data_IF_637996914240
#
_entry.id   IF_637996914240
#
_cell.length_a   1.000
_cell.length_b   1.000
_cell.length_c   1.000
_cell.angle_alpha   90.00
_cell.angle_beta   90.00
_cell.angle_gamma   90.00
#
_symmetry.space_group_name_H-M   'P 1'
#
loop_
_entity.id
_entity.type
_entity.pdbx_description
1 polymer ?
#
# COMPACT_ATOMS: atom_id res chain seq x y z
N UNK A 1 -2.67 33.88 -7.32
CA UNK A 1 -2.19 33.03 -7.63
C UNK A 1 -2.86 32.98 -8.56
N UNK A 2 -3.01 32.84 -9.96
CA UNK A 2 -3.66 32.40 -10.98
C UNK A 2 -4.21 30.48 -11.14
N UNK A 3 -5.28 30.21 -10.86
CA UNK A 3 -5.51 28.96 -10.83
C UNK A 3 -6.12 28.76 -12.42
N UNK A 4 -5.26 27.95 -13.42
CA UNK A 4 -5.27 27.34 -14.53
C UNK A 4 -6.01 25.89 -14.71
N UNK A 5 -7.31 25.73 -14.77
CA UNK A 5 -8.02 24.51 -14.89
C UNK A 5 -7.87 24.17 -15.87
N UNK A 6 -7.78 22.89 -16.33
CA UNK A 6 -7.41 22.29 -17.75
C UNK A 6 -8.36 20.98 -17.64
N UNK A 7 -9.34 20.76 -18.52
CA UNK A 7 -10.19 19.76 -18.88
C UNK A 7 -9.70 19.08 -19.63
N UNK A 8 -9.95 17.68 -19.91
CA UNK A 8 -9.88 16.53 -20.68
C UNK A 8 -11.00 16.34 -20.61
N UNK A 9 -11.84 15.93 -22.31
CA UNK A 9 -13.26 14.90 -22.53
C UNK A 9 -12.23 13.35 -22.89
N UNK A 10 -12.37 12.20 -22.37
CA UNK A 10 -11.88 11.04 -22.61
C UNK A 10 -13.44 10.07 -23.65
N UNK A 11 -13.21 9.58 -24.95
CA UNK A 11 -14.33 9.16 -25.25
C UNK A 11 -13.99 7.42 -25.50
N UNK A 12 -14.41 6.93 -24.98
CA UNK A 12 -13.97 5.29 -25.04
C UNK A 12 -14.69 4.62 -26.07
N UNK A 13 -14.23 4.18 -27.28
CA UNK A 13 -14.60 3.12 -28.27
C UNK A 13 -14.36 1.81 -27.83
N UNK A 14 -15.77 0.88 -27.89
CA UNK A 14 -15.43 -0.22 -27.47
C UNK A 14 -15.84 -0.88 -29.43
N UNK A 15 -14.95 -1.87 -29.92
CA UNK A 15 -15.12 -2.01 -31.19
C UNK A 15 -15.41 -3.70 -31.00
N UNK A 16 -16.72 -4.55 -31.37
CA UNK A 16 -16.36 -5.82 -31.11
C UNK A 16 -16.56 -6.60 -32.19
N UNK A 17 -16.38 -8.14 -32.91
CA UNK A 17 -16.58 -8.52 -34.18
C UNK A 17 -18.02 -9.48 -34.05
N UNK A 18 -18.13 -9.60 -32.62
CA UNK A 18 -18.98 -10.72 -31.92
C UNK A 18 -19.67 -10.40 -30.87
N UNK A 19 -20.97 -9.95 -30.86
CA UNK A 19 -22.33 -9.38 -29.82
C UNK A 19 -22.48 -10.94 -28.95
N UNK A 20 -22.32 -11.89 -29.53
CA UNK A 20 -22.69 -13.00 -28.91
C UNK A 20 -21.39 -14.10 -27.98
N UNK A 21 -20.51 -13.26 -28.05
CA UNK A 21 -18.81 -13.61 -27.08
C UNK A 21 -19.49 -14.12 -25.94
N UNK A 22 -19.30 -15.41 -26.01
CA UNK A 22 -19.48 -16.08 -24.25
C UNK A 22 -18.14 -15.58 -23.44
N UNK A 23 -18.10 -14.68 -22.52
CA UNK A 23 -16.80 -14.32 -22.00
C UNK A 23 -16.62 -15.36 -20.99
N UNK A 24 -15.60 -15.89 -20.81
CA UNK A 24 -15.19 -16.80 -19.96
C UNK A 24 -14.27 -15.19 -19.13
N UNK A 25 -14.88 -15.23 -18.00
CA UNK A 25 -13.93 -14.48 -17.23
C UNK A 25 -12.80 -15.12 -16.89
N UNK A 26 -11.60 -14.43 -16.39
CA UNK A 26 -10.28 -14.82 -16.12
C UNK A 26 -9.51 -13.76 -15.44
N UNK A 27 -9.27 -14.14 -14.48
CA UNK A 27 -8.10 -13.25 -13.76
C UNK A 27 -7.07 -13.78 -13.01
N UNK A 28 -5.68 -13.35 -13.29
CA UNK A 28 -4.66 -14.43 -13.01
C UNK A 28 -3.94 -13.16 -11.97
N UNK A 29 -3.35 -13.77 -10.87
CA UNK A 29 -2.24 -13.44 -10.18
C UNK A 29 -0.89 -13.75 -11.00
N UNK A 30 -0.01 -12.87 -11.37
CA UNK A 30 0.96 -12.94 -12.33
C UNK A 30 2.36 -12.49 -11.20
N UNK A 31 2.08 -11.61 -10.37
CA UNK A 31 3.26 -11.75 -9.30
C UNK A 31 3.22 -10.77 -7.77
N UNK A 32 3.83 -11.50 -7.01
CA UNK A 32 3.85 -10.86 -5.66
C UNK A 32 5.47 -10.18 -5.29
N UNK A 33 5.50 -9.06 -5.26
CA UNK A 33 6.56 -8.38 -4.92
C UNK A 33 6.61 -7.56 -3.69
N UNK A 34 7.57 -7.39 -3.00
CA UNK A 34 7.71 -5.96 -2.11
C UNK A 34 7.98 -5.03 -2.81
N UNK A 35 7.60 -3.91 -2.23
CA UNK A 35 8.14 -2.57 -2.60
C UNK A 35 7.74 -1.89 -2.24
N UNK A 36 8.47 -0.49 -2.82
CA UNK A 36 7.85 1.11 -1.87
C UNK A 36 6.71 1.62 -2.94
N UNK A 37 5.24 2.25 -2.36
CA UNK A 37 3.93 2.58 -2.63
C UNK A 37 4.16 3.67 -2.17
N UNK A 38 4.14 5.08 -3.03
CA UNK A 38 4.28 6.28 -2.12
C UNK A 38 4.90 6.72 -1.10
N UNK A 39 6.43 6.09 -1.00
CA UNK A 39 7.34 5.85 0.27
C UNK A 39 7.07 4.97 1.49
N UNK A 40 6.36 4.26 1.15
CA UNK A 40 6.03 3.40 2.14
C UNK A 40 5.91 1.87 1.65
N UNK A 41 6.65 1.45 3.09
CA UNK A 41 6.71 0.02 2.87
C UNK A 41 5.13 -0.97 2.01
N UNK A 42 4.86 -1.91 1.34
CA UNK A 42 4.31 -2.87 1.00
C UNK A 42 4.68 -3.86 0.13
N UNK A 43 3.69 -5.21 0.20
CA UNK A 43 3.39 -6.19 -0.87
C UNK A 43 2.74 -6.01 -1.82
N UNK A 44 3.43 -5.63 -3.23
CA UNK A 44 2.54 -5.32 -4.46
C UNK A 44 2.00 -6.93 -4.98
N UNK A 45 0.86 -7.35 -5.50
CA UNK A 45 0.66 -8.32 -6.16
C UNK A 45 -0.14 -7.55 -7.41
N UNK A 46 0.33 -8.02 -8.45
CA UNK A 46 0.23 -8.01 -9.70
C UNK A 46 -1.38 -8.80 -10.00
N UNK A 47 -2.64 -8.79 -10.60
CA UNK A 47 -3.49 -9.21 -11.45
C UNK A 47 -3.72 -8.91 -12.56
N UNK A 48 -4.14 -10.24 -13.42
CA UNK A 48 -4.09 -9.43 -14.94
C UNK A 48 -5.30 -10.01 -15.37
N UNK A 49 -6.46 -9.32 -15.79
CA UNK A 49 -6.96 -9.91 -16.94
C UNK A 49 -6.78 -9.76 -18.15
N UNK A 50 -6.75 -11.20 -18.69
CA UNK A 50 -6.03 -11.42 -20.35
C UNK A 50 -7.35 -11.67 -20.94
N UNK A 51 -8.56 -11.00 -20.49
CA UNK A 51 -9.57 -11.27 -21.35
C UNK A 51 -9.96 -10.29 -22.32
N UNK A 52 -10.54 -9.99 -23.50
CA UNK A 52 -10.93 -8.76 -24.30
C UNK A 52 -12.37 -8.26 -24.34
N UNK A 53 -12.40 -8.39 -22.54
CA UNK A 53 -13.53 -7.51 -22.54
C UNK A 53 -13.29 -6.94 -20.84
N UNK A 54 -14.51 -6.07 -20.13
CA UNK A 54 -14.27 -5.63 -19.09
C UNK A 54 -14.37 -6.75 -18.16
N UNK A 55 -13.59 -6.83 -16.82
CA UNK A 55 -14.15 -7.79 -15.35
C UNK A 55 -14.95 -6.62 -14.53
N UNK A 56 -16.22 -6.54 -13.96
CA UNK A 56 -16.42 -5.58 -13.21
C UNK A 56 -17.30 -5.96 -11.93
N UNK A 57 -17.26 -4.88 -10.84
CA UNK A 57 -17.39 -5.14 -9.88
C UNK A 57 -16.51 -6.16 -8.67
N UNK A 58 -15.85 -6.25 -9.09
CA UNK A 58 -14.75 -7.22 -8.71
C UNK A 58 -14.44 -6.55 -6.93
N UNK A 59 -14.52 -7.32 -5.96
CA UNK A 59 -13.78 -7.42 -4.78
C UNK A 59 -12.83 -8.27 -4.14
N UNK A 60 -12.06 -7.39 -3.96
CA UNK A 60 -10.48 -8.57 -3.32
C UNK A 60 -10.23 -8.17 -2.26
N UNK A 61 -9.95 -9.89 -1.63
CA UNK A 61 -9.49 -9.79 -0.18
C UNK A 61 -8.28 -10.60 -0.16
N UNK A 62 -7.38 -9.85 0.19
CA UNK A 62 -6.32 -10.51 0.64
C UNK A 62 -5.20 -10.70 1.57
N UNK A 63 -4.62 -11.86 2.19
CA UNK A 63 -3.78 -12.01 3.79
C UNK A 63 -2.66 -12.36 3.43
N UNK A 64 -1.50 -12.05 4.25
CA UNK A 64 -0.27 -12.37 4.29
C UNK A 64 -0.15 -13.43 5.56
N UNK A 65 0.31 -14.12 4.86
CA UNK A 65 0.89 -15.24 6.76
C UNK A 65 2.80 -15.06 6.54
N UNK A 66 3.07 -15.34 7.96
CA UNK A 66 4.57 -16.16 7.99
C UNK A 66 4.35 -17.64 7.52
N UNK A 67 5.41 -18.08 7.27
CA UNK A 67 4.93 -19.02 6.19
C UNK A 67 4.46 -20.31 6.77
N UNK A 68 4.94 -20.35 8.41
CA UNK A 68 4.34 -21.25 9.15
C UNK A 68 2.90 -20.72 10.08
N UNK A 69 2.80 -19.55 10.23
CA UNK A 69 1.91 -18.62 10.80
C UNK A 69 0.46 -19.25 10.67
N UNK A 70 -0.79 -18.91 11.85
CA UNK A 70 -2.18 -19.44 11.52
C UNK A 70 -2.96 -18.29 11.77
N UNK A 71 -2.28 -16.89 11.74
CA UNK A 71 -2.63 -15.63 11.71
C UNK A 71 -2.12 -15.35 10.62
N UNK A 72 -3.47 -13.89 9.96
CA UNK A 72 -2.25 -13.10 9.25
C UNK A 72 -2.07 -12.19 9.88
N UNK A 73 -0.58 -11.56 9.57
CA UNK A 73 0.27 -10.43 9.69
C UNK A 73 0.11 -9.43 8.87
N UNK A 74 -0.56 -9.63 7.76
CA UNK A 74 -1.47 -8.44 6.67
C UNK A 74 -2.71 -8.85 6.04
N UNK A 75 -3.22 -7.73 5.92
CA UNK A 75 -4.78 -7.45 5.39
C UNK A 75 -4.76 -6.36 4.73
N UNK A 76 -5.59 -7.00 3.32
CA UNK A 76 -5.42 -5.85 2.89
C UNK A 76 -7.18 -6.05 1.54
N UNK A 77 -8.27 -4.63 1.69
CA UNK A 77 -9.33 -5.03 0.56
C UNK A 77 -9.27 -3.87 -0.37
N UNK A 78 -10.37 -4.11 -1.63
CA UNK A 78 -10.73 -3.16 -2.60
C UNK A 78 -11.67 -4.19 -2.79
N UNK A 79 -13.03 -3.06 -2.85
CA UNK A 79 -14.14 -3.35 -3.49
C UNK A 79 -14.66 -2.82 -4.83
N UNK A 80 -14.85 -2.77 -5.35
CA UNK A 80 -15.78 -2.51 -6.14
C UNK A 80 -15.09 -2.59 -7.45
N UNK A 81 -14.07 -2.92 -7.97
CA UNK A 81 -12.83 -2.30 -8.80
C UNK A 81 -13.46 -3.37 -10.18
N UNK A 82 -12.78 -2.54 -10.97
CA UNK A 82 -12.77 -3.17 -12.36
C UNK A 82 -11.76 -3.22 -13.30
N UNK A 83 -11.43 -4.30 -13.83
CA UNK A 83 -10.20 -4.71 -14.65
C UNK A 83 -10.58 -4.11 -16.31
N UNK A 84 -10.03 -3.41 -16.64
CA UNK A 84 -9.95 -3.61 -18.03
C UNK A 84 -9.55 -4.26 -19.33
N UNK A 85 -9.93 -4.25 -20.64
CA UNK A 85 -9.40 -5.57 -21.20
C UNK A 85 -7.91 -5.64 -21.35
N UNK A 86 -7.39 -6.73 -21.38
CA UNK A 86 -5.58 -7.09 -21.57
C UNK A 86 -4.95 -6.09 -20.60
N UNK A 87 -5.39 -5.89 -19.26
CA UNK A 87 -4.60 -5.32 -18.22
C UNK A 87 -4.50 -5.93 -16.90
N UNK A 88 -3.07 -5.10 -16.27
CA UNK A 88 -2.88 -5.83 -15.18
C UNK A 88 -2.84 -4.52 -13.95
N UNK A 89 -3.67 -4.81 -12.98
CA UNK A 89 -3.57 -4.01 -11.74
C UNK A 89 -2.77 -4.69 -10.89
N UNK A 90 -1.86 -3.38 -10.04
CA UNK A 90 -1.16 -3.54 -8.90
C UNK A 90 -2.20 -3.46 -7.64
N UNK A 91 -2.24 -4.61 -6.74
CA UNK A 91 -3.36 -4.71 -5.54
C UNK A 91 -1.99 -4.68 -4.69
N UNK A 92 -2.25 -3.48 -3.88
CA UNK A 92 -1.22 -2.91 -3.11
C UNK A 92 -1.80 -3.16 -1.42
N UNK A 93 -0.91 -4.36 -0.91
CA UNK A 93 -1.05 -4.90 0.64
C UNK A 93 0.15 -3.87 1.50
N UNK A 94 -0.54 -2.77 2.03
CA UNK A 94 -0.32 -2.02 2.68
C UNK A 94 0.79 -2.73 3.99
N UNK A 95 2.04 -2.70 4.02
CA UNK A 95 2.88 -2.97 5.36
C UNK A 95 3.05 -2.05 6.77
N UNK A 96 1.92 -0.83 6.53
CA UNK A 96 1.99 0.24 7.86
C UNK A 96 3.43 1.20 7.93
N UNK A 97 4.34 1.33 7.15
CA UNK A 97 5.55 1.67 6.70
C UNK A 97 7.17 0.56 7.64
N UNK A 98 6.19 -0.50 7.89
CA UNK A 98 7.65 -1.52 9.31
C UNK A 98 8.28 -1.62 8.25
N UNK A 99 9.41 -2.41 8.45
CA UNK A 99 10.30 -2.89 7.84
C UNK A 99 9.78 -4.02 6.85
N UNK A 100 10.50 -4.33 6.39
CA UNK A 100 9.90 -5.79 5.41
C UNK A 100 11.16 -6.85 5.99
N UNK A 101 10.76 -7.79 6.36
CA UNK A 101 12.12 -8.70 6.88
C UNK A 101 11.82 -10.04 6.04
N UNK A 102 13.13 -10.14 5.71
CA UNK A 102 14.01 -11.31 5.15
C UNK A 102 13.15 -12.22 5.59
N UNK A 103 12.58 -13.55 4.60
CA UNK A 103 11.74 -14.78 5.04
C UNK A 103 10.90 -15.20 3.80
N UNK A 104 10.56 -16.27 4.54
CA UNK A 104 9.23 -16.82 3.48
C UNK A 104 7.87 -16.58 4.22
N UNK A 105 7.19 -16.32 3.39
CA UNK A 105 5.09 -15.85 3.29
C UNK A 105 4.57 -16.51 2.24
N UNK A 106 3.60 -16.34 2.70
CA UNK A 106 1.97 -16.95 1.97
C UNK A 106 1.04 -16.02 2.07
N UNK A 107 0.68 -15.38 0.81
CA UNK A 107 -0.22 -15.02 0.44
C UNK A 107 -1.50 -16.13 0.16
N UNK A 108 -2.69 -15.38 0.66
CA UNK A 108 -3.80 -16.10 0.58
C UNK A 108 -4.51 -15.29 0.02
N UNK A 109 -5.07 -14.96 -1.15
CA UNK A 109 -6.14 -13.89 -1.90
C UNK A 109 -7.50 -14.47 -2.42
N UNK A 110 -8.48 -13.89 -2.66
CA UNK A 110 -9.71 -13.64 -3.64
C UNK A 110 -10.23 -12.85 -3.96
N UNK A 111 -10.44 -12.98 -5.30
CA UNK A 111 -11.26 -12.24 -5.74
C UNK A 111 -12.44 -12.83 -6.22
N UNK A 112 -13.80 -11.67 -6.54
CA UNK A 112 -14.95 -12.23 -6.61
C UNK A 112 -15.84 -11.36 -7.28
N UNK A 113 -16.99 -11.59 -8.18
CA UNK A 113 -18.37 -10.52 -8.29
C UNK A 113 -19.51 -11.84 -7.95
N UNK A 114 -20.24 -10.83 -9.02
CA UNK A 114 -21.65 -11.84 -8.73
C UNK A 114 -21.76 -13.23 -9.21
N UNK A 115 -20.58 -13.98 -10.57
CA UNK A 115 -20.81 -14.61 -11.14
C UNK A 115 -19.75 -15.53 -11.05
N UNK A 116 -18.36 -15.40 -10.79
CA UNK A 116 -17.09 -15.89 -10.60
C UNK A 116 -16.16 -15.35 -9.02
N UNK A 117 -15.83 -16.57 -8.55
CA UNK A 117 -14.78 -16.70 -8.15
C UNK A 117 -13.15 -17.23 -8.20
N UNK A 118 -12.28 -16.22 -7.73
CA UNK A 118 -10.86 -16.73 -8.14
C UNK A 118 -10.02 -16.42 -6.23
N UNK A 119 -9.12 -17.73 -6.30
CA UNK A 119 -8.43 -18.17 -5.35
C UNK A 119 -7.24 -18.68 -5.50
N UNK A 120 -6.91 -17.67 -4.81
CA UNK A 120 -4.93 -18.17 -4.97
C UNK A 120 -4.52 -18.56 -3.56
N UNK A 121 -3.66 -19.56 -3.34
CA UNK A 121 -2.81 -19.28 -1.78
C UNK A 121 -1.22 -19.76 -2.54
N UNK A 122 -0.38 -18.50 -2.59
CA UNK A 122 0.78 -18.82 -2.95
C UNK A 122 1.87 -18.66 -2.14
N UNK A 123 3.32 -19.37 -2.18
CA UNK A 123 3.84 -18.78 -1.34
C UNK A 123 4.98 -17.72 -1.96
N UNK A 124 5.84 -17.04 -0.99
CA UNK A 124 6.56 -15.76 -1.53
C UNK A 124 8.14 -15.40 -0.84
N UNK A 125 8.71 -15.20 -1.24
CA UNK A 125 9.99 -14.74 -0.23
C UNK A 125 10.42 -13.40 -0.40
N UNK A 126 10.68 -12.87 0.80
CA UNK A 126 11.16 -11.39 0.39
C UNK A 126 12.76 -11.79 0.73
N UNK A 127 13.46 -11.28 0.20
CA UNK A 127 14.97 -11.37 0.06
C UNK A 127 15.47 -10.27 0.81
N UNK A 128 16.68 -10.52 1.72
CA UNK A 128 17.46 -9.53 2.34
C UNK A 128 17.46 -8.25 1.79
N UNK A 129 18.08 -8.38 -0.13
CA UNK A 129 18.41 -7.39 -0.72
C UNK A 129 16.82 -6.72 -0.93
N UNK A 130 15.57 -7.62 -1.15
CA UNK A 130 14.26 -6.62 -1.12
C UNK A 130 14.07 -5.79 -0.02
N UNK A 131 14.36 -6.30 1.48
CA UNK A 131 14.05 -5.60 2.50
C UNK A 131 14.65 -4.71 2.57
N UNK A 132 15.92 -4.37 2.45
CA UNK A 132 16.65 -3.20 2.42
C UNK A 132 15.99 -2.15 1.70
N UNK A 133 14.68 -2.10 0.75
CA UNK A 133 14.26 -1.22 0.49
C UNK A 133 13.14 -0.05 1.24
N UNK A 134 12.90 -1.63 2.39
CA UNK A 134 12.33 -0.52 3.66
C UNK A 134 12.81 0.43 4.51
N UNK A 135 14.22 0.03 4.60
CA UNK A 135 15.64 0.89 5.22
C UNK A 135 14.90 2.63 4.53
N UNK A 136 14.96 2.68 3.51
CA UNK A 136 14.71 4.08 2.77
C UNK A 136 13.46 4.76 3.53
N UNK A 137 12.19 3.94 3.20
CA UNK A 137 10.70 4.60 3.73
C UNK A 137 11.21 4.54 5.61
N UNK A 138 11.13 3.79 6.32
CA UNK A 138 11.35 3.58 7.63
C UNK A 138 12.14 4.76 8.12
N UNK A 139 12.72 4.91 7.43
CA UNK A 139 13.83 6.13 8.47
C UNK A 139 13.44 7.61 7.83
N UNK A 140 12.65 7.70 7.19
CA UNK A 140 12.04 9.01 6.11
C UNK A 140 11.07 9.29 7.64
N UNK A 141 10.67 8.56 8.24
CA UNK A 141 9.28 9.29 8.69
C UNK A 141 10.12 8.95 10.11
N UNK A 142 11.23 8.15 10.62
CA UNK A 142 11.88 8.55 11.85
C UNK A 142 12.60 9.75 12.12
N UNK A 143 13.22 10.57 11.14
CA UNK A 143 14.12 11.14 11.28
C UNK A 143 14.14 12.36 12.29
N UNK A 144 12.41 12.85 12.26
CA UNK A 144 11.93 14.55 13.07
C UNK A 144 12.01 13.89 14.11
N UNK A 145 11.09 12.38 14.53
CA UNK A 145 10.40 12.06 15.96
C UNK A 145 11.29 11.11 16.41
N UNK A 146 12.41 11.55 17.07
CA UNK A 146 13.36 10.98 17.79
C UNK A 146 13.19 11.25 19.34
N UNK A 147 12.65 9.86 20.07
CA UNK A 147 12.73 10.79 20.99
C UNK A 147 13.86 11.52 21.92
N UNK A 148 14.95 11.60 21.76
CA UNK A 148 16.06 12.81 21.93
C UNK A 148 15.90 13.67 21.57
N UNK A 149 15.10 14.07 20.16
CA UNK A 149 14.39 15.36 19.75
C UNK A 149 13.75 16.01 20.90
N UNK A 150 12.94 14.84 21.30
CA UNK A 150 11.49 15.44 21.87
C UNK A 150 12.43 16.47 23.57
N UNK A 151 13.26 15.24 24.24
CA UNK A 151 13.83 15.18 25.18
C UNK A 151 14.44 16.61 25.49
N UNK A 152 15.59 17.25 24.00
CA UNK A 152 16.25 18.15 23.39
C UNK A 152 15.23 19.62 23.55
N UNK A 153 13.97 18.92 23.48
CA UNK A 153 12.86 20.31 22.95
C UNK A 153 12.34 20.67 24.71
N UNK A 154 12.23 19.54 24.87
CA UNK A 154 11.99 19.77 26.71
C UNK A 154 12.77 20.24 27.67
N UNK A 155 14.22 20.11 27.34
CA UNK A 155 15.06 20.17 28.83
C UNK A 155 15.19 22.09 27.87
N UNK A 156 15.57 22.64 26.77
CA UNK A 156 15.63 23.80 26.31
C UNK A 156 14.65 24.64 27.00
N UNK A 157 12.88 24.34 27.26
CA UNK A 157 11.63 24.67 27.43
C UNK A 157 11.64 25.14 28.79
N UNK A 158 12.43 24.00 29.44
CA UNK A 158 12.48 24.10 31.14
C UNK A 158 13.28 25.15 31.49
N UNK A 159 14.89 25.22 30.85
CA UNK A 159 15.49 26.76 30.76
C UNK A 159 14.98 28.18 30.85
N UNK A 160 14.31 28.09 29.53
CA UNK A 160 13.82 29.34 29.42
C UNK A 160 12.36 29.66 30.74
N UNK A 161 11.56 28.74 30.76
CA UNK A 161 11.40 28.88 32.28
C UNK A 161 12.34 29.36 33.31
N UNK A 162 13.21 28.80 33.83
CA UNK A 162 13.77 29.52 34.41
C UNK A 162 14.50 30.58 34.49
N UNK A 163 15.18 30.56 33.34
CA UNK A 163 15.44 32.45 32.59
C UNK A 163 14.28 33.31 33.13
N UNK A 164 13.11 33.14 32.52
CA UNK A 164 11.63 33.85 33.13
C UNK A 164 11.33 34.05 34.53
N UNK A 165 11.74 32.91 35.04
CA UNK A 165 11.77 33.32 36.48
C UNK A 165 12.82 33.97 37.39
N UNK A 166 13.66 33.83 36.84
CA UNK A 166 14.82 34.43 37.26
C UNK A 166 14.89 35.59 36.91
N UNK A 167 14.11 36.52 36.03
CA UNK A 167 13.76 37.70 35.41
C UNK A 167 12.82 38.51 36.50
N UNK A 168 11.43 37.29 36.24
CA UNK A 168 10.64 38.01 37.00
C UNK A 168 11.14 38.73 38.47
N UNK A 169 11.62 37.61 39.34
CA UNK A 169 11.64 37.95 40.44
C UNK A 169 13.13 38.44 40.75
N UNK A 170 13.87 39.46 39.86
CA UNK A 170 14.71 40.71 39.79
C UNK A 170 13.98 42.19 39.24
N UNK A 171 13.19 41.70 38.91
CA UNK A 171 11.73 42.94 38.50
C UNK A 171 11.16 42.95 39.26
N UNK A 172 11.00 42.77 40.74
CA UNK A 172 9.84 42.26 42.07
C UNK A 172 10.38 43.19 43.03
N UNK A 173 12.16 43.47 42.97
CA UNK A 173 13.04 44.00 43.59
C UNK A 173 13.41 45.51 43.14
#
# INVERSE_FOLDING_TARGET
VQINNQYAYVIGLQVTEDEDHEANSNLNLTGIEPSLVNYQTAVVTKLQNDQPFILGNIDIEAEVYDADAQEAIKTATLEATNFAPNSTINFVIDWENQYLEPGEYRLKMTASNNDDEWTWDEPFTITDEQAEISDDAVELENRWFTPQVFIGIIVVLVIIIIILLIVLRKRKK
#
